data_IF_032668964037
#
_entry.id   IF_032668964037
#
_cell.length_a   1.000
_cell.length_b   1.000
_cell.length_c   1.000
_cell.angle_alpha   90.00
_cell.angle_beta   90.00
_cell.angle_gamma   90.00
#
_symmetry.space_group_name_H-M   'P 1'
#
loop_
_entity.id
_entity.type
_entity.pdbx_description
1 polymer ?
#
# COMPACT_ATOMS: atom_id res chain seq x y z
N UNK A 1 -2.04 14.07 3.05
CA UNK A 1 -3.61 13.23 3.01
C UNK A 1 -2.40 12.18 2.91
N UNK A 2 -2.56 10.80 3.29
CA UNK A 2 -1.78 9.56 2.83
C UNK A 2 -2.39 8.59 1.97
N UNK A 3 -1.25 7.43 1.35
CA UNK A 3 -1.38 6.90 0.81
C UNK A 3 -2.92 6.22 0.55
N UNK A 4 -2.86 5.61 1.80
CA UNK A 4 -4.48 4.95 1.51
C UNK A 4 -5.38 5.59 1.84
N UNK A 5 -5.68 7.06 2.36
CA UNK A 5 -6.74 7.67 1.98
C UNK A 5 -6.75 8.42 0.69
N UNK A 6 -5.64 8.30 -0.01
CA UNK A 6 -5.80 8.51 -1.66
C UNK A 6 -6.46 7.17 -2.49
N UNK A 7 -5.97 6.40 -2.10
CA UNK A 7 -6.72 4.86 -2.70
C UNK A 7 -7.76 4.64 -2.29
N UNK A 8 -8.58 5.02 -1.37
CA UNK A 8 -10.14 4.88 -0.74
C UNK A 8 -10.74 6.31 -1.81
N UNK A 9 -10.03 7.44 -1.58
CA UNK A 9 -10.92 8.76 -2.56
C UNK A 9 -11.16 8.21 -3.73
N UNK A 10 -9.82 7.91 -4.51
CA UNK A 10 -9.91 7.45 -5.46
C UNK A 10 -10.78 5.96 -6.13
N UNK A 11 -11.34 5.49 -4.98
CA UNK A 11 -11.95 4.53 -5.23
C UNK A 11 -11.59 3.03 -5.53
N UNK A 12 -10.21 2.99 -5.53
CA UNK A 12 -9.07 1.43 -5.92
C UNK A 12 -9.49 0.97 -4.61
N UNK A 13 -9.92 1.30 -3.36
CA UNK A 13 -9.89 0.80 -1.81
C UNK A 13 -11.50 1.19 -1.53
N UNK A 14 -12.24 0.22 -1.78
CA UNK A 14 -13.15 0.20 -0.45
C UNK A 14 -13.13 -0.63 0.86
N UNK A 15 -13.98 0.32 2.05
CA UNK A 15 -13.75 0.18 3.13
C UNK A 15 -15.18 -0.65 3.45
N UNK A 16 -15.32 -1.63 4.24
CA UNK A 16 -16.53 -2.22 5.03
C UNK A 16 -16.01 -2.73 6.21
N UNK A 17 -15.83 -1.81 7.09
CA UNK A 17 -14.91 -1.65 8.69
C UNK A 17 -14.13 -2.00 8.71
N UNK A 18 -13.59 -2.93 9.17
CA UNK A 18 -12.32 -3.73 9.20
C UNK A 18 -11.55 -4.26 7.42
N UNK A 19 -12.24 -4.69 7.09
CA UNK A 19 -12.30 -5.45 5.73
C UNK A 19 -11.84 -4.06 4.63
N UNK A 20 -11.34 -4.44 3.40
CA UNK A 20 -10.31 -3.91 2.38
C UNK A 20 -10.38 -4.11 1.19
N UNK A 21 -11.47 -4.10 0.09
CA UNK A 21 -11.54 -4.79 -1.04
C UNK A 21 -11.49 -3.65 -2.43
N UNK A 22 -10.35 -4.57 -2.67
CA UNK A 22 -9.79 -3.63 -3.76
C UNK A 22 -10.64 -3.80 -5.22
N UNK A 23 -11.04 -2.99 -5.78
CA UNK A 23 -11.66 -3.14 -7.10
C UNK A 23 -11.17 -3.04 -8.59
N UNK A 24 -11.49 -3.56 -9.42
CA UNK A 24 -10.88 -3.26 -10.76
C UNK A 24 -9.68 -2.29 -11.14
N UNK A 25 -10.12 -1.45 -11.10
CA UNK A 25 -9.57 0.45 -11.50
C UNK A 25 -8.11 -0.23 -10.67
N UNK A 26 -8.51 -0.37 -9.58
CA UNK A 26 -7.29 -0.26 -8.51
C UNK A 26 -6.28 -1.77 -8.50
N UNK A 27 -6.61 -2.76 -8.82
CA UNK A 27 -5.88 -4.05 -9.79
C UNK A 27 -5.56 -3.35 -10.69
N UNK A 28 -5.71 -2.76 -11.53
CA UNK A 28 -5.13 -2.42 -12.62
C UNK A 28 -4.26 -1.50 -12.59
N UNK A 29 -4.50 -0.42 -11.40
CA UNK A 29 -3.49 0.59 -11.33
C UNK A 29 -1.91 -0.16 -10.34
N UNK A 30 -2.66 -0.83 -9.27
CA UNK A 30 -1.67 -1.17 -8.44
C UNK A 30 -0.97 -2.45 -9.44
N UNK A 31 -1.42 -2.97 -10.51
CA UNK A 31 -0.24 -3.95 -11.93
C UNK A 31 0.43 -2.93 -12.03
N UNK A 32 0.14 -1.81 -12.81
CA UNK A 32 0.93 -0.80 -13.26
C UNK A 32 2.08 -0.29 -12.12
N UNK A 33 1.62 -0.38 -11.20
CA UNK A 33 3.11 -0.45 -9.82
C UNK A 33 3.70 -0.90 -9.60
N UNK A 34 3.44 -2.74 -10.68
CA UNK A 34 4.31 -3.58 -10.32
C UNK A 34 4.24 -4.35 -9.29
N UNK A 35 2.87 -4.47 -8.42
CA UNK A 35 1.78 -5.17 -7.31
C UNK A 35 1.86 -6.32 -8.14
N UNK A 36 2.21 -7.89 -8.08
CA UNK A 36 1.41 -8.86 -8.07
C UNK A 36 -0.25 -9.13 -7.51
N UNK A 37 -0.95 -8.61 -7.42
CA UNK A 37 -2.47 -8.67 -7.20
C UNK A 37 -2.89 -10.18 -6.77
N UNK A 38 -2.36 -11.21 -7.87
CA UNK A 38 -2.95 -12.24 -7.71
C UNK A 38 -2.13 -13.42 -7.32
N UNK A 39 -1.20 -12.57 -7.34
CA UNK A 39 -0.37 -13.64 -5.88
C UNK A 39 -0.30 -13.42 -4.52
N UNK A 40 -1.00 -11.90 -4.28
CA UNK A 40 -1.33 -11.69 -3.10
C UNK A 40 -2.16 -12.45 -2.62
N UNK A 41 -3.60 -12.31 -3.46
CA UNK A 41 -4.81 -13.22 -3.25
C UNK A 41 -4.99 -14.49 -2.60
N UNK A 42 -3.53 -15.41 -3.36
CA UNK A 42 -2.93 -16.60 -3.23
C UNK A 42 -2.14 -16.80 -1.71
N UNK A 43 -2.14 -15.67 -0.97
CA UNK A 43 -1.44 -16.29 0.28
C UNK A 43 -1.97 -16.64 1.38
N UNK A 44 -2.06 -16.74 2.28
CA UNK A 44 -2.95 -17.84 3.37
C UNK A 44 -2.81 -16.97 4.26
N UNK A 45 -2.61 -15.62 4.42
CA UNK A 45 -3.04 -14.50 4.99
C UNK A 45 -3.66 -13.48 4.38
N UNK A 46 -4.74 -12.71 5.26
CA UNK A 46 -5.81 -12.05 4.69
C UNK A 46 -5.40 -10.88 4.01
N UNK A 47 -5.81 -10.65 2.84
CA UNK A 47 -5.31 -10.20 1.36
C UNK A 47 -5.32 -8.67 1.77
N UNK A 48 -6.13 -7.85 1.77
CA UNK A 48 -6.17 -6.45 2.53
C UNK A 48 -6.90 -6.53 4.01
N UNK A 49 -6.62 -5.61 4.46
CA UNK A 49 -7.48 -5.18 6.06
C UNK A 49 -6.39 -3.33 6.80
N UNK A 50 -7.62 -3.24 6.93
CA UNK A 50 -6.78 -1.42 7.70
C UNK A 50 -6.50 -2.27 9.11
N UNK A 51 -5.06 -1.79 9.10
CA UNK A 51 -4.15 -1.62 10.02
C UNK A 51 -4.31 -0.26 11.06
N UNK A 52 -4.48 -0.20 12.20
CA UNK A 52 -4.19 0.76 12.57
C UNK A 52 -2.75 0.89 13.23
N UNK A 53 -2.11 1.63 12.65
CA UNK A 53 -0.73 2.18 12.89
C UNK A 53 -0.15 3.12 14.08
N UNK A 54 0.31 2.18 14.91
CA UNK A 54 0.32 2.76 16.89
C UNK A 54 0.95 4.04 16.43
N UNK A 55 1.80 4.14 15.81
CA UNK A 55 2.72 5.10 15.79
C UNK A 55 2.18 6.52 14.93
N UNK A 56 1.40 6.46 14.17
CA UNK A 56 0.90 7.67 13.29
C UNK A 56 -0.69 7.80 13.38
N UNK A 57 -1.76 6.90 14.70
CA UNK A 57 -2.86 7.13 14.53
C UNK A 57 -3.96 6.85 13.37
N UNK A 58 -3.18 6.81 12.09
CA UNK A 58 -4.08 6.25 10.72
C UNK A 58 -4.21 5.22 10.54
N UNK A 59 -5.38 4.76 9.56
CA UNK A 59 -5.53 3.50 8.93
C UNK A 59 -4.39 3.54 7.46
N UNK A 60 -4.10 2.67 7.53
CA UNK A 60 -3.32 1.99 6.54
C UNK A 60 -3.41 0.81 5.81
N UNK A 61 -2.91 0.34 4.58
CA UNK A 61 -3.44 -0.92 4.37
C UNK A 61 -2.01 -2.13 4.47
N UNK A 62 -2.43 -2.96 5.02
CA UNK A 62 -2.37 -4.14 6.08
C UNK A 62 -2.64 -5.00 5.23
N UNK A 63 -2.28 -6.68 5.20
CA UNK A 63 -2.76 -7.91 4.90
C UNK A 63 -1.49 -7.76 3.42
N UNK A 64 -1.57 -9.32 2.43
CA UNK A 64 -0.92 -9.42 0.88
C UNK A 64 -0.46 -8.77 0.37
N UNK A 65 -1.83 -7.84 0.34
CA UNK A 65 -2.04 -7.02 -0.62
C UNK A 65 -0.49 -5.66 0.06
N UNK A 66 -1.07 -4.89 1.30
CA UNK A 66 -0.34 -4.20 1.81
C UNK A 66 1.42 -4.49 1.55
N UNK A 67 1.92 -5.79 2.11
CA UNK A 67 3.11 -6.24 2.10
C UNK A 67 3.31 -5.89 0.31
N UNK A 68 2.59 -6.54 -0.72
CA UNK A 68 2.85 -6.64 -1.89
C UNK A 68 3.15 -5.33 -2.57
N UNK A 69 2.44 -4.00 -2.01
CA UNK A 69 3.02 -2.70 -2.45
C UNK A 69 4.25 -1.82 -1.66
N UNK A 70 4.57 -3.06 -0.58
CA UNK A 70 5.87 -2.57 -0.31
C UNK A 70 7.17 -2.91 -0.62
N UNK A 71 6.62 -4.27 -1.26
CA UNK A 71 7.89 -5.18 -1.76
C UNK A 71 7.91 -4.23 -3.51
N UNK A 72 6.91 -3.61 -4.09
CA UNK A 72 6.84 -2.69 -5.24
C UNK A 72 8.05 -1.40 -4.60
N UNK A 73 7.69 -0.99 -3.61
CA UNK A 73 8.04 0.68 -3.09
C UNK A 73 9.38 0.59 -2.90
N UNK A 74 9.38 -0.78 -2.42
CA UNK A 74 11.54 -1.29 -2.21
C UNK A 74 12.12 -1.38 -3.40
N UNK A 75 11.33 -2.59 -4.21
CA UNK A 75 12.24 -2.58 -5.76
C UNK A 75 12.67 -1.15 -6.49
N UNK A 76 11.44 -0.79 -6.29
CA UNK A 76 11.61 0.96 -7.14
C UNK A 76 12.63 1.97 -6.25
N UNK A 77 13.16 1.43 -5.10
CA UNK A 77 13.58 2.26 -4.31
C UNK A 77 13.74 3.37 -3.72
N UNK A 78 11.84 3.65 -3.40
CA UNK A 78 11.22 4.46 -3.59
C UNK A 78 11.37 4.75 -1.86
N UNK A 79 11.03 3.74 -1.27
CA UNK A 79 11.02 3.63 0.02
C UNK A 79 12.21 2.48 0.25
N UNK A 80 13.04 2.32 1.87
CA UNK A 80 14.21 1.46 2.08
C UNK A 80 14.55 1.61 3.76
N UNK A 81 14.54 0.21 3.93
CA UNK A 81 14.95 0.13 5.47
C UNK A 81 16.13 1.08 6.19
N UNK A 82 15.78 1.52 7.24
CA UNK A 82 16.50 1.96 8.25
C UNK A 82 17.62 1.19 8.90
N UNK A 83 18.56 1.56 8.91
CA UNK A 83 19.87 0.36 9.76
C UNK A 83 19.45 0.48 11.25
N UNK A 84 18.80 1.54 11.88
CA UNK A 84 18.55 1.48 13.47
C UNK A 84 17.13 0.50 14.07
N UNK A 85 16.21 0.65 13.24
CA UNK A 85 15.01 0.18 13.11
C UNK A 85 13.96 -0.31 12.42
N UNK A 86 12.94 -1.11 12.44
CA UNK A 86 12.16 -1.41 11.57
C UNK A 86 11.20 -0.29 10.30
N UNK A 87 11.38 1.05 10.94
CA UNK A 87 10.79 2.15 10.33
C UNK A 87 11.81 2.04 9.04
N UNK A 88 10.70 2.32 8.08
CA UNK A 88 11.13 2.63 6.46
C UNK A 88 11.52 3.94 6.39
N UNK A 89 12.66 4.84 5.41
CA UNK A 89 12.77 6.06 4.73
C UNK A 89 12.26 6.24 3.44
N UNK A 90 11.25 7.10 3.72
CA UNK A 90 11.04 7.51 2.14
C UNK A 90 12.16 8.39 1.22
N UNK A 91 12.11 7.58 0.38
CA UNK A 91 13.80 8.26 -0.51
C UNK A 91 13.10 9.78 -1.07
N UNK A 92 13.51 10.62 -1.90
CA UNK A 92 13.84 11.76 -2.07
C UNK A 92 12.63 11.29 -3.43
N UNK A 93 13.46 10.16 -4.59
CA UNK A 93 12.13 9.63 -5.66
C UNK A 93 10.88 8.91 -4.96
N UNK A 94 10.76 8.44 -3.63
CA UNK A 94 9.20 8.04 -3.56
C UNK A 94 8.90 9.50 -3.38
N UNK A 95 9.29 10.01 -2.54
CA UNK A 95 8.35 11.28 -2.22
C UNK A 95 7.97 12.04 -3.10
N UNK A 96 8.35 11.94 -4.17
CA UNK A 96 7.67 12.82 -5.62
C UNK A 96 6.70 11.33 -6.27
N UNK A 97 6.86 10.04 -6.15
CA UNK A 97 6.53 9.26 -6.96
C UNK A 97 5.12 8.28 -5.81
N UNK A 98 5.22 8.66 -5.10
CA UNK A 98 4.29 8.49 -3.89
C UNK A 98 2.83 9.34 -3.41
N UNK A 99 3.38 10.82 -3.84
CA UNK A 99 2.24 11.52 -3.97
C UNK A 99 1.45 11.60 -5.16
N UNK A 100 2.02 11.09 -6.18
CA UNK A 100 1.21 10.48 -7.51
C UNK A 100 -0.19 9.52 -7.67
N UNK A 101 0.59 8.80 -6.97
CA UNK A 101 -0.72 7.03 -6.44
C UNK A 101 -1.57 7.66 -6.27
N UNK A 102 -2.75 7.65 -7.26
CA UNK A 102 -4.13 7.42 -6.46
C UNK A 102 -4.20 9.04 -6.33
N UNK A 103 -3.66 10.52 -7.26
CA UNK A 103 -3.55 11.69 -7.50
C UNK A 103 -4.85 11.95 -8.50
#
# INVERSE_FOLDING_TARGET
MGLFERMTQSRWLMLDGPRVELSGDGAQALGGLGVDVEAARRKRRQFACTCPDWSERKPHLGGALGAALLGSLLARGWVEPTRTSRALRVTPAGQREIIRIAA
#
